data_IF_009423086540
#
_entry.id   IF_009423086540
#
_cell.length_a   1.000
_cell.length_b   1.000
_cell.length_c   1.000
_cell.angle_alpha   90.00
_cell.angle_beta   90.00
_cell.angle_gamma   90.00
#
_symmetry.space_group_name_H-M   'P 1'
#
loop_
_entity.id
_entity.type
_entity.pdbx_description
1 polymer ?
#
# COMPACT_ATOMS: atom_id res chain seq x y z
N UNK A 1 -21.15 -6.25 -2.67
CA UNK A 1 -20.13 -7.02 -3.31
C UNK A 1 -18.33 -6.93 -3.15
N UNK A 2 -17.50 -7.46 -2.26
CA UNK A 2 -16.41 -7.29 -2.15
C UNK A 2 -15.88 -7.87 -2.81
N UNK A 3 -15.21 -7.15 -4.24
CA UNK A 3 -14.79 -7.44 -5.51
C UNK A 3 -13.50 -7.73 -4.71
N UNK A 4 -12.46 -8.60 -4.47
CA UNK A 4 -11.21 -8.49 -3.75
C UNK A 4 -10.55 -8.80 -5.50
N UNK A 5 -9.90 -7.55 -5.97
CA UNK A 5 -8.91 -7.31 -7.47
C UNK A 5 -7.78 -7.69 -6.73
N UNK A 6 -7.09 -9.13 -6.90
CA UNK A 6 -6.17 -9.33 -6.66
C UNK A 6 -5.12 -9.16 -7.64
N UNK A 7 -4.15 -7.92 -7.85
CA UNK A 7 -3.36 -7.57 -8.53
C UNK A 7 -1.93 -8.47 -8.80
N UNK A 8 -1.69 -8.85 -9.10
CA UNK A 8 -0.15 -9.40 -9.84
C UNK A 8 0.43 -8.93 -10.20
N UNK A 9 1.52 -7.93 -9.53
CA UNK A 9 2.93 -7.21 -10.16
C UNK A 9 4.06 -8.02 -10.01
N UNK A 10 4.64 -8.17 -11.23
CA UNK A 10 5.66 -8.96 -11.86
C UNK A 10 6.86 -8.40 -10.56
N UNK A 11 7.02 -7.17 -10.42
CA UNK A 11 8.40 -6.37 -10.34
C UNK A 11 7.99 -5.61 -8.62
N UNK A 12 8.56 -5.49 -8.39
CA UNK A 12 8.97 -4.60 -6.91
C UNK A 12 8.78 -2.88 -7.68
N UNK A 13 7.51 -2.36 -7.25
CA UNK A 13 7.44 -0.53 -7.80
C UNK A 13 6.96 -0.13 -6.53
N UNK A 14 7.00 1.47 -6.53
CA UNK A 14 6.14 2.31 -5.74
C UNK A 14 5.19 2.73 -6.51
N UNK A 15 4.17 2.93 -5.58
CA UNK A 15 3.03 3.68 -6.61
C UNK A 15 2.14 4.29 -5.44
N UNK A 16 1.80 5.87 -6.08
CA UNK A 16 1.57 7.38 -5.72
C UNK A 16 0.14 7.02 -5.81
N UNK A 17 -0.64 7.15 -4.45
CA UNK A 17 -2.17 7.38 -4.44
C UNK A 17 -2.44 8.94 -3.96
N UNK A 18 -3.53 9.61 -3.94
CA UNK A 18 -4.01 10.80 -3.42
C UNK A 18 -5.15 10.31 -3.25
N UNK A 19 -5.70 11.21 -2.03
CA UNK A 19 -6.83 11.17 -1.54
C UNK A 19 -7.66 11.58 -2.34
N UNK A 20 -9.00 11.23 -2.55
CA UNK A 20 -9.97 11.22 -3.51
C UNK A 20 -11.69 11.76 -3.19
N UNK A 21 -11.34 12.51 -2.18
CA UNK A 21 -12.52 13.52 -1.40
C UNK A 21 -11.48 14.55 -0.06
N UNK A 22 -12.11 15.12 -0.59
CA UNK A 22 -11.55 16.91 0.57
C UNK A 22 -11.39 16.33 1.95
N UNK A 23 -10.60 15.80 2.73
CA UNK A 23 -10.53 15.51 3.85
C UNK A 23 -10.24 16.70 4.85
N UNK A 24 -10.29 17.82 4.64
CA UNK A 24 -9.78 19.10 5.82
C UNK A 24 -8.31 19.81 4.89
N UNK A 25 -8.04 21.10 5.26
CA UNK A 25 -7.55 21.89 5.16
C UNK A 25 -6.11 21.70 4.61
N UNK A 26 -5.58 20.16 4.98
CA UNK A 26 -4.51 19.40 4.45
C UNK A 26 -4.55 18.32 3.31
N UNK A 27 -5.45 18.30 2.88
CA UNK A 27 -5.96 17.32 1.54
C UNK A 27 -5.11 17.14 0.78
N UNK A 28 -4.33 18.47 0.15
CA UNK A 28 -3.55 17.92 -0.78
C UNK A 28 -2.10 17.91 -0.31
N UNK A 29 -1.90 17.66 0.70
CA UNK A 29 -0.56 17.14 1.45
C UNK A 29 -0.63 16.04 2.23
N UNK A 30 -1.51 14.64 1.57
CA UNK A 30 -1.76 13.76 2.26
C UNK A 30 -1.31 12.24 0.86
N UNK A 31 -0.09 12.29 0.55
CA UNK A 31 0.35 11.33 -0.43
C UNK A 31 0.46 10.39 0.54
N UNK A 32 -0.27 8.73 -0.39
CA UNK A 32 -0.25 7.40 0.06
C UNK A 32 0.98 6.94 -0.84
N UNK A 33 1.75 6.12 -0.15
CA UNK A 33 2.92 5.21 -0.98
C UNK A 33 2.38 3.64 -0.75
N UNK A 34 2.09 3.57 -1.62
CA UNK A 34 2.19 1.98 -1.44
C UNK A 34 3.03 1.00 -2.72
N UNK A 35 4.21 0.37 -1.76
CA UNK A 35 5.06 -0.83 -2.33
C UNK A 35 4.42 -2.00 -2.24
N UNK A 36 4.78 -2.54 -3.66
CA UNK A 36 4.69 -3.67 -4.13
C UNK A 36 5.83 -4.12 -4.06
N UNK A 37 5.08 -5.75 -3.41
CA UNK A 37 6.48 -6.87 -2.55
C UNK A 37 6.13 -7.86 -2.89
N UNK A 38 6.68 -8.65 -3.16
CA UNK A 38 6.36 -10.65 -3.85
C UNK A 38 6.17 -11.17 -2.00
N UNK A 39 5.45 -11.74 -1.94
CA UNK A 39 4.52 -12.55 -1.05
C UNK A 39 5.35 -12.97 -0.24
N UNK A 40 6.40 -13.10 -0.23
CA UNK A 40 6.88 -13.91 0.44
C UNK A 40 8.47 -12.58 1.88
N UNK A 41 8.47 -11.68 1.04
CA UNK A 41 8.93 -10.24 1.21
C UNK A 41 7.77 -9.74 2.84
N UNK A 42 6.39 -9.80 1.39
CA UNK A 42 5.92 -9.49 3.10
C UNK A 42 5.59 -10.24 4.07
N UNK A 43 5.25 -11.30 3.83
CA UNK A 43 5.64 -12.70 5.31
C UNK A 43 6.37 -12.33 6.31
N UNK A 44 7.53 -12.30 5.78
CA UNK A 44 8.98 -11.95 6.51
C UNK A 44 9.29 -10.48 7.19
N UNK A 45 8.44 -9.34 6.17
CA UNK A 45 8.43 -8.30 7.34
C UNK A 45 7.37 -7.71 8.44
N UNK A 46 6.10 -8.57 8.03
CA UNK A 46 4.80 -9.42 9.20
C UNK A 46 5.53 -9.58 10.23
N UNK A 47 6.18 -10.52 9.83
CA UNK A 47 7.05 -11.34 10.79
C UNK A 47 7.59 -10.56 12.15
N UNK A 48 8.42 -10.19 10.68
CA UNK A 48 9.58 -8.94 11.95
C UNK A 48 8.96 -7.83 12.71
N UNK A 49 7.53 -7.64 12.16
CA UNK A 49 6.96 -6.21 12.71
C UNK A 49 6.03 -7.16 14.24
N UNK A 50 5.92 -8.21 14.11
CA UNK A 50 5.09 -8.92 15.10
C UNK A 50 6.00 -9.44 16.37
N UNK A 51 7.44 -9.69 15.82
CA UNK A 51 8.56 -9.87 16.72
C UNK A 51 9.20 -9.00 17.79
N UNK A 52 8.56 -7.37 16.66
CA UNK A 52 9.26 -6.73 17.51
C UNK A 52 7.97 -5.70 19.03
#
# INVERSE_FOLDING_TARGET
TFKSSFIICKERRFVLWQCSEICGINHGFMPIVVEVVNLTNYIEWISNKLND
#
